data_IF_453810001282
#
_entry.id   IF_453810001282
#
_cell.length_a   1.000
_cell.length_b   1.000
_cell.length_c   1.000
_cell.angle_alpha   90.00
_cell.angle_beta   90.00
_cell.angle_gamma   90.00
#
_symmetry.space_group_name_H-M   'P 1'
#
loop_
_entity.id
_entity.type
_entity.pdbx_description
1 polymer ?
#
# COMPACT_ATOMS: atom_id res chain seq x y z
N UNK A 1 -41.35 -6.47 17.33
CA UNK A 1 -42.56 -6.86 15.96
C UNK A 1 -43.14 -5.46 15.29
N UNK A 2 -42.98 -4.42 15.50
CA UNK A 2 -42.95 -2.70 14.67
C UNK A 2 -43.02 -3.27 13.14
N UNK A 3 -43.91 -2.75 12.44
CA UNK A 3 -43.88 -2.05 10.73
C UNK A 3 -43.46 -2.85 9.98
N UNK A 4 -43.05 -4.29 9.45
CA UNK A 4 -42.76 -4.80 8.34
C UNK A 4 -44.15 -4.57 6.79
N UNK A 5 -45.74 -4.48 7.72
CA UNK A 5 -46.39 -4.58 7.00
C UNK A 5 -46.14 -2.53 6.05
N UNK A 6 -46.61 -1.84 6.95
CA UNK A 6 -46.17 -0.03 7.14
C UNK A 6 -45.03 -0.55 6.17
N UNK A 7 -43.60 -0.87 5.90
CA UNK A 7 -42.60 -0.73 5.10
C UNK A 7 -42.94 -1.45 3.57
N UNK A 8 -44.01 -2.13 3.89
CA UNK A 8 -43.96 -2.94 2.46
C UNK A 8 -45.17 -2.02 1.48
N UNK A 9 -46.31 -1.32 2.55
CA UNK A 9 -46.98 -0.27 2.22
C UNK A 9 -46.46 0.89 1.35
N UNK A 10 -45.37 1.54 2.12
CA UNK A 10 -44.56 2.25 1.86
C UNK A 10 -43.36 2.19 0.44
N UNK A 11 -43.09 1.08 0.58
CA UNK A 11 -42.30 0.88 -0.40
C UNK A 11 -42.78 0.76 -1.97
N UNK A 12 -44.38 0.45 -2.04
CA UNK A 12 -45.05 -0.16 -3.20
C UNK A 12 -45.49 1.58 -3.68
N UNK A 13 -45.91 2.22 -2.71
CA UNK A 13 -46.37 3.99 -2.78
C UNK A 13 -45.01 4.72 -3.58
N UNK A 14 -43.96 4.47 -2.77
CA UNK A 14 -42.98 4.70 -3.35
C UNK A 14 -41.97 4.63 -4.80
N UNK A 15 -42.39 2.91 -5.22
CA UNK A 15 -42.23 2.00 -6.31
C UNK A 15 -43.19 2.99 -7.77
N UNK A 16 -44.50 3.38 -6.99
CA UNK A 16 -45.47 3.96 -7.82
C UNK A 16 -45.54 5.12 -8.44
N UNK A 17 -44.62 6.19 -7.51
CA UNK A 17 -44.52 7.72 -8.24
C UNK A 17 -43.04 7.77 -8.45
N UNK A 18 -42.15 7.05 -8.16
CA UNK A 18 -40.77 7.10 -8.24
C UNK A 18 -40.34 5.48 -8.81
N UNK A 19 -40.18 5.50 -9.88
CA UNK A 19 -40.01 3.83 -10.13
C UNK A 19 -38.58 3.47 -10.20
N UNK A 20 -37.68 4.82 -9.52
CA UNK A 20 -35.98 4.48 -9.28
C UNK A 20 -35.68 5.29 -8.36
N UNK A 21 -36.57 5.58 -7.27
CA UNK A 21 -35.92 6.26 -5.87
C UNK A 21 -34.39 6.02 -5.81
N UNK A 22 -33.79 4.56 -5.86
CA UNK A 22 -32.64 4.24 -5.62
C UNK A 22 -31.43 5.43 -6.54
N UNK A 23 -31.81 5.41 -7.76
CA UNK A 23 -31.12 6.05 -8.81
C UNK A 23 -31.10 7.75 -8.51
N UNK A 24 -32.64 7.68 -8.50
CA UNK A 24 -32.80 9.37 -8.06
C UNK A 24 -32.29 10.08 -6.93
N UNK A 25 -32.59 9.28 -6.09
CA UNK A 25 -31.11 9.67 -4.55
C UNK A 25 -29.86 9.21 -5.15
N UNK A 26 -29.52 8.99 -5.32
CA UNK A 26 -27.53 8.62 -5.95
C UNK A 26 -27.91 10.21 -6.59
N UNK A 27 -28.36 10.86 -8.09
CA UNK A 27 -28.05 11.47 -8.58
C UNK A 27 -28.17 13.08 -8.20
N UNK A 28 -29.09 13.16 -6.88
CA UNK A 28 -29.21 14.11 -6.37
C UNK A 28 -28.64 14.07 -5.68
N UNK A 29 -27.98 13.29 -4.74
CA UNK A 29 -26.71 13.36 -3.62
C UNK A 29 -25.22 13.86 -4.72
N UNK A 30 -25.09 12.86 -5.30
CA UNK A 30 -24.04 13.65 -6.45
C UNK A 30 -23.84 14.62 -7.11
N UNK A 31 -24.91 15.74 -7.41
CA UNK A 31 -25.20 16.99 -7.88
C UNK A 31 -24.93 17.70 -7.05
N UNK A 32 -26.19 17.78 -5.45
CA UNK A 32 -25.90 18.56 -4.57
C UNK A 32 -24.36 18.29 -4.07
N UNK A 33 -23.17 17.64 -3.93
CA UNK A 33 -21.86 17.61 -3.29
C UNK A 33 -21.10 17.93 -4.20
N UNK A 34 -21.30 18.20 -5.91
CA UNK A 34 -20.77 18.53 -7.08
C UNK A 34 -21.10 20.00 -6.78
N UNK A 35 -22.09 20.28 -6.73
CA UNK A 35 -22.22 21.94 -6.40
C UNK A 35 -21.67 22.34 -5.10
N UNK A 36 -21.90 22.06 -4.22
CA UNK A 36 -20.92 22.17 -3.10
C UNK A 36 -19.73 22.38 -3.21
N UNK A 37 -19.21 21.50 -3.87
CA UNK A 37 -17.41 21.42 -4.31
C UNK A 37 -16.74 22.71 -5.26
N UNK A 38 -17.79 22.79 -6.41
CA UNK A 38 -17.86 23.99 -7.02
C UNK A 38 -17.61 25.39 -6.25
N UNK A 39 -18.66 25.45 -5.91
CA UNK A 39 -18.92 26.33 -4.59
C UNK A 39 -17.34 26.70 -3.70
N UNK A 40 -16.97 25.83 -3.08
CA UNK A 40 -15.70 26.15 -2.43
C UNK A 40 -14.34 25.65 -2.83
N UNK A 41 -14.40 25.03 -3.81
CA UNK A 41 -12.93 25.05 -5.02
C UNK A 41 -12.47 26.38 -5.52
N UNK A 42 -11.48 26.84 -5.36
CA UNK A 42 -10.89 27.85 -5.79
C UNK A 42 -9.76 27.10 -6.90
N UNK A 43 -10.14 27.39 -8.58
CA UNK A 43 -8.96 26.99 -9.03
C UNK A 43 -7.68 28.12 -9.49
N UNK A 44 -6.90 27.56 -8.51
CA UNK A 44 -5.30 28.26 -8.38
C UNK A 44 -4.59 27.76 -9.38
N UNK A 45 -3.87 28.64 -10.47
CA UNK A 45 -3.01 28.53 -11.59
C UNK A 45 -1.65 28.17 -10.65
N UNK A 46 -1.34 26.92 -10.98
CA UNK A 46 -0.22 26.27 -9.96
C UNK A 46 1.20 26.44 -10.39
N UNK A 47 1.62 26.79 -9.51
CA UNK A 47 3.37 27.94 -9.13
C UNK A 47 4.19 26.73 -9.64
N UNK A 48 5.17 27.46 -9.91
CA UNK A 48 6.80 27.16 -10.88
C UNK A 48 7.47 25.33 -10.47
N UNK A 49 6.74 25.18 -9.17
CA UNK A 49 7.34 24.08 -8.50
C UNK A 49 6.54 22.58 -9.29
N UNK A 50 5.47 23.03 -9.33
CA UNK A 50 4.21 22.17 -10.24
C UNK A 50 4.65 21.79 -11.41
N UNK A 51 5.11 22.44 -11.82
CA UNK A 51 6.33 22.16 -13.29
C UNK A 51 7.17 21.17 -13.36
N UNK A 52 7.74 20.99 -12.71
CA UNK A 52 8.71 20.34 -12.54
C UNK A 52 8.03 19.22 -12.29
N UNK A 53 7.15 18.58 -11.20
CA UNK A 53 5.88 17.53 -10.91
C UNK A 53 5.52 17.21 -12.23
N UNK A 54 5.15 17.84 -12.82
CA UNK A 54 4.25 17.75 -14.10
C UNK A 54 4.42 17.16 -15.31
N UNK A 55 6.14 17.61 -15.15
CA UNK A 55 7.17 16.91 -16.81
C UNK A 55 7.52 15.60 -15.82
N UNK A 56 7.62 15.26 -14.48
CA UNK A 56 7.79 13.84 -13.96
C UNK A 56 6.31 13.35 -14.14
N UNK A 57 5.12 13.71 -14.00
CA UNK A 57 3.82 13.34 -14.47
C UNK A 57 3.95 12.94 -16.40
N UNK A 58 3.79 14.14 -16.84
CA UNK A 58 4.22 13.62 -18.40
C UNK A 58 4.88 12.62 -18.97
N UNK A 59 6.41 12.15 -18.19
CA UNK A 59 7.34 11.00 -18.57
C UNK A 59 6.81 9.60 -17.54
N UNK A 60 5.89 9.53 -16.41
CA UNK A 60 5.40 8.34 -15.68
C UNK A 60 4.38 8.14 -16.34
N UNK A 61 3.45 8.79 -16.71
CA UNK A 61 1.92 8.24 -17.37
C UNK A 61 1.82 8.45 -18.76
N UNK A 62 2.72 8.46 -19.27
CA UNK A 62 3.15 8.48 -21.19
C UNK A 62 2.80 6.65 -21.20
N UNK A 63 1.96 6.35 -22.23
CA UNK A 63 1.38 4.96 -22.53
C UNK A 63 2.56 3.56 -22.49
N UNK A 64 3.40 4.07 -23.21
CA UNK A 64 4.39 3.50 -23.20
C UNK A 64 5.39 3.64 -22.38
N UNK A 65 6.30 4.87 -21.88
CA UNK A 65 7.26 4.93 -20.98
C UNK A 65 6.82 4.55 -19.08
N UNK A 66 5.46 4.77 -18.93
CA UNK A 66 5.44 4.39 -17.60
C UNK A 66 5.53 3.30 -17.38
N UNK A 67 5.63 2.14 -18.37
CA UNK A 67 6.00 0.15 -17.78
C UNK A 67 7.35 0.43 -17.42
N UNK A 68 7.73 1.54 -18.33
CA UNK A 68 9.74 0.94 -18.29
C UNK A 68 9.94 1.46 -17.31
N UNK A 69 9.52 2.75 -17.17
CA UNK A 69 9.82 4.03 -15.37
C UNK A 69 9.49 3.24 -14.34
N UNK A 70 8.31 2.53 -14.26
CA UNK A 70 8.27 1.82 -13.49
C UNK A 70 9.00 0.97 -12.76
N UNK A 71 9.06 -0.20 -14.11
CA UNK A 71 10.18 -1.37 -13.82
C UNK A 71 11.60 -0.50 -13.64
N UNK A 72 12.33 0.68 -14.12
CA UNK A 72 13.41 0.36 -13.46
C UNK A 72 13.34 1.54 -12.38
N UNK A 73 11.94 1.74 -12.05
CA UNK A 73 12.30 2.47 -10.52
C UNK A 73 11.98 1.49 -9.43
N UNK A 74 11.32 0.49 -9.58
CA UNK A 74 11.38 -0.83 -8.80
C UNK A 74 12.44 -1.30 -8.80
N UNK A 75 13.28 -1.61 -9.91
CA UNK A 75 14.75 -2.25 -9.65
C UNK A 75 15.79 -1.24 -9.07
N UNK A 76 15.72 0.16 -9.56
CA UNK A 76 16.82 1.06 -8.61
C UNK A 76 16.12 1.43 -6.87
N UNK A 77 15.18 1.17 -6.88
CA UNK A 77 14.74 0.52 -5.12
C UNK A 77 15.16 -0.80 -4.54
N UNK A 78 15.24 -1.46 -5.49
CA UNK A 78 15.62 -3.26 -4.88
C UNK A 78 17.22 -2.66 -4.79
N UNK A 79 17.42 -2.21 -5.82
CA UNK A 79 19.31 -2.38 -5.90
C UNK A 79 19.95 -0.95 -4.43
N UNK A 80 18.89 -0.38 -4.26
CA UNK A 80 19.28 0.67 -3.03
C UNK A 80 19.20 -0.42 -1.91
N UNK A 81 17.94 -0.69 -1.99
CA UNK A 81 17.58 -1.68 -0.48
C UNK A 81 18.58 -2.52 -0.27
N UNK A 82 19.19 -3.14 -1.25
CA UNK A 82 19.99 -4.48 -1.33
C UNK A 82 21.33 -3.62 -0.71
N UNK A 83 22.03 -2.77 -1.46
CA UNK A 83 23.19 -2.10 -1.23
C UNK A 83 23.20 -1.68 0.33
N UNK A 84 22.63 -0.71 0.56
CA UNK A 84 22.80 0.12 1.82
C UNK A 84 22.29 -0.97 3.01
N UNK A 85 21.38 -1.94 2.12
CA UNK A 85 20.79 -2.91 3.49
C UNK A 85 22.00 -3.99 4.01
N UNK A 86 22.93 -4.23 2.83
CA UNK A 86 23.96 -5.03 3.34
C UNK A 86 24.69 -4.30 4.26
N UNK A 87 24.96 -3.03 3.47
CA UNK A 87 25.98 -2.17 4.48
C UNK A 87 25.78 -2.01 6.21
N UNK A 88 24.57 -1.82 6.21
CA UNK A 88 23.67 -1.56 8.00
C UNK A 88 23.63 -2.67 8.30
N UNK A 89 23.56 -4.13 7.51
CA UNK A 89 23.15 -5.45 8.32
C UNK A 89 24.91 -5.63 8.77
N UNK A 90 25.64 -5.75 7.82
CA UNK A 90 27.42 -5.97 7.89
C UNK A 90 27.95 -4.88 9.33
N UNK A 91 27.48 -3.94 9.70
CA UNK A 91 27.50 -3.28 10.86
C UNK A 91 27.03 -3.50 12.09
N UNK A 92 25.62 -4.11 11.70
CA UNK A 92 25.04 -4.39 13.08
C UNK A 92 25.70 -5.91 13.26
N UNK A 93 25.64 -6.86 12.17
CA UNK A 93 26.39 -8.15 12.58
C UNK A 93 27.38 -7.76 13.46
N UNK A 94 28.48 -7.06 13.40
CA UNK A 94 29.76 -6.49 13.90
C UNK A 94 29.83 -6.51 15.36
N UNK A 95 28.51 -5.41 15.41
CA UNK A 95 28.16 -4.53 16.84
C UNK A 95 27.41 -5.87 17.67
N UNK A 96 26.58 -6.78 16.84
CA UNK A 96 26.16 -7.69 18.02
C UNK A 96 27.16 -9.19 18.15
N UNK A 97 27.99 -9.34 17.34
CA UNK A 97 28.95 -10.21 17.72
C UNK A 97 30.20 -10.06 18.70
N UNK A 98 30.43 -8.79 18.95
CA UNK A 98 31.36 -7.92 19.57
C UNK A 98 30.39 -8.05 21.70
N UNK A 99 29.26 -7.67 20.93
CA UNK A 99 28.48 -7.86 22.50
C UNK A 99 28.43 -9.00 23.01
N UNK A 100 28.18 -10.23 22.04
CA UNK A 100 28.08 -11.19 22.41
C UNK A 100 29.56 -11.77 22.83
N UNK A 101 30.49 -11.94 22.18
CA UNK A 101 31.79 -12.40 22.88
C UNK A 101 32.16 -11.61 23.96
N UNK A 102 31.72 -10.27 24.25
CA UNK A 102 32.25 -9.62 25.87
C UNK A 102 31.23 -10.94 27.05
N UNK A 103 30.05 -11.16 26.58
CA UNK A 103 29.57 -12.19 27.67
C UNK A 103 29.46 -13.38 27.87
N UNK A 104 30.65 -14.16 26.82
CA UNK A 104 30.91 -15.32 26.87
C UNK A 104 31.68 -16.46 27.91
N UNK A 105 32.07 -15.07 29.01
CA UNK A 105 32.51 -15.82 30.22
C UNK A 105 31.85 -17.01 30.98
N UNK A 106 29.80 -17.34 30.48
CA UNK A 106 29.49 -18.03 31.46
C UNK A 106 29.59 -19.28 30.62
N UNK A 107 30.27 -19.94 30.29
CA UNK A 107 30.37 -20.95 29.63
C UNK A 107 30.32 -22.55 30.27
N UNK A 108 30.12 -22.46 31.67
CA UNK A 108 30.39 -23.39 32.43
C UNK A 108 29.42 -24.61 32.61
N UNK A 109 28.38 -24.13 32.10
CA UNK A 109 26.69 -25.06 32.53
C UNK A 109 26.24 -25.05 30.90
N UNK A 110 25.55 -26.23 30.80
CA UNK A 110 24.67 -27.21 30.14
C UNK A 110 23.61 -26.05 29.22
N UNK A 111 23.05 -25.81 30.23
CA UNK A 111 21.85 -24.50 30.14
C UNK A 111 22.64 -23.03 29.59
N UNK A 112 23.65 -22.57 29.81
CA UNK A 112 24.40 -21.59 29.46
C UNK A 112 24.71 -21.93 28.10
N UNK A 113 25.32 -22.75 27.79
CA UNK A 113 25.26 -23.10 25.70
C UNK A 113 24.29 -22.94 25.46
N UNK A 114 23.06 -23.70 25.37
CA UNK A 114 22.01 -23.87 24.91
C UNK A 114 20.99 -22.41 24.70
N UNK A 115 21.51 -21.06 26.32
CA UNK A 115 20.90 -19.83 26.14
C UNK A 115 21.69 -18.64 25.27
N UNK A 116 22.78 -19.19 25.65
CA UNK A 116 23.93 -17.98 24.71
C UNK A 116 23.54 -18.60 23.08
N UNK A 117 23.31 -20.19 22.60
CA UNK A 117 23.55 -20.16 21.17
C UNK A 117 21.64 -19.55 21.01
N UNK A 118 20.77 -19.89 21.52
CA UNK A 118 19.47 -19.54 21.34
C UNK A 118 19.54 -17.86 20.78
N UNK A 119 20.37 -17.34 21.93
CA UNK A 119 20.52 -15.64 21.73
C UNK A 119 21.46 -15.39 20.63
N UNK A 120 22.70 -15.48 20.42
CA UNK A 120 23.62 -15.87 19.14
C UNK A 120 22.26 -15.81 17.53
N UNK A 121 21.50 -16.77 17.91
CA UNK A 121 20.64 -17.08 16.17
C UNK A 121 19.57 -15.95 16.51
N UNK A 122 19.24 -15.35 18.01
CA UNK A 122 18.04 -14.77 17.54
C UNK A 122 18.84 -13.32 16.77
N UNK A 123 20.04 -13.05 17.88
CA UNK A 123 20.38 -12.00 17.50
C UNK A 123 21.08 -11.61 16.12
N UNK A 124 21.57 -12.62 15.22
CA UNK A 124 21.85 -13.08 14.40
C UNK A 124 20.35 -12.49 12.69
N UNK A 125 19.38 -13.35 13.64
CA UNK A 125 18.22 -12.81 12.80
C UNK A 125 17.54 -11.55 12.56
N UNK A 126 17.45 -10.98 13.51
CA UNK A 126 17.43 -9.95 14.41
C UNK A 126 17.99 -8.67 13.39
N UNK A 127 19.43 -9.10 13.55
CA UNK A 127 20.43 -7.89 12.91
C UNK A 127 20.33 -8.29 11.43
N UNK A 128 20.23 -9.34 10.66
CA UNK A 128 19.51 -9.54 9.08
C UNK A 128 18.35 -8.44 8.80
N UNK A 129 17.20 -9.28 9.81
CA UNK A 129 15.93 -8.55 9.52
C UNK A 129 15.77 -7.42 9.58
N UNK A 130 15.86 -6.53 10.75
CA UNK A 130 15.89 -4.81 10.95
C UNK A 130 16.53 -4.31 9.87
N UNK A 131 17.72 -3.97 9.67
CA UNK A 131 18.11 -2.79 8.74
C UNK A 131 17.22 -3.31 7.21
N UNK A 132 16.84 -4.30 6.73
CA UNK A 132 16.24 -4.11 5.53
C UNK A 132 14.79 -3.58 5.85
N UNK A 133 14.17 -3.95 7.21
CA UNK A 133 12.51 -3.76 7.13
C UNK A 133 12.31 -2.34 7.62
N UNK A 134 13.76 -1.58 7.98
CA UNK A 134 13.80 -0.30 8.39
C UNK A 134 14.25 0.33 7.07
N UNK A 135 14.77 0.02 6.16
CA UNK A 135 15.62 0.60 4.52
C UNK A 135 14.08 0.27 4.36
N UNK A 136 13.48 -0.69 4.03
CA UNK A 136 12.15 -0.81 2.92
C UNK A 136 11.18 0.20 3.86
N UNK A 137 10.54 0.42 4.38
CA UNK A 137 9.70 1.36 5.04
C UNK A 137 10.28 2.85 4.89
N UNK A 138 11.51 3.24 4.67
CA UNK A 138 12.06 4.35 5.09
C UNK A 138 12.01 4.79 3.46
N UNK A 139 12.08 4.01 2.94
CA UNK A 139 12.21 4.29 1.06
C UNK A 139 10.97 3.96 0.64
N UNK A 140 9.59 3.43 1.28
CA UNK A 140 8.05 3.22 1.12
C UNK A 140 7.75 4.66 1.49
N UNK A 141 7.96 5.43 2.27
CA UNK A 141 7.50 6.60 3.03
C UNK A 141 8.25 7.75 2.25
N UNK A 142 9.59 7.84 2.04
CA UNK A 142 9.90 8.57 0.74
C UNK A 142 9.37 8.40 -0.73
N UNK A 143 8.75 7.54 -1.06
CA UNK A 143 8.14 7.19 -2.23
C UNK A 143 6.77 7.75 -2.17
N UNK A 144 6.03 7.71 -1.01
CA UNK A 144 4.52 8.19 -0.64
C UNK A 144 4.81 9.88 -0.87
N UNK A 145 5.80 10.33 0.00
CA UNK A 145 6.06 11.89 0.17
C UNK A 145 5.85 12.19 -1.13
N UNK A 146 6.64 12.02 -2.36
CA UNK A 146 7.17 12.11 -3.55
C UNK A 146 5.87 12.15 -4.67
N UNK A 147 4.56 11.05 -3.58
CA UNK A 147 4.04 10.59 -4.44
C UNK A 147 3.92 9.83 -6.00
N UNK A 148 5.40 8.81 -5.86
CA UNK A 148 6.01 7.69 -6.92
C UNK A 148 4.87 6.56 -6.64
N UNK A 149 4.44 6.18 -4.98
CA UNK A 149 3.91 5.47 -5.00
C UNK A 149 2.46 4.88 -5.59
N UNK A 150 1.21 6.11 -5.66
CA UNK A 150 -0.32 5.99 -6.25
C UNK A 150 0.73 5.91 -7.67
N UNK A 151 1.20 6.92 -8.63
CA UNK A 151 1.44 6.38 -10.07
C UNK A 151 1.87 5.42 -10.05
N UNK A 152 2.71 4.13 -9.13
CA UNK A 152 3.36 3.36 -9.48
C UNK A 152 2.10 2.46 -9.33
N UNK A 153 1.01 2.31 -8.47
CA UNK A 153 -0.37 2.04 -8.44
C UNK A 153 -0.98 2.05 -9.68
N UNK A 154 -0.72 3.57 -10.01
CA UNK A 154 -1.98 3.58 -11.05
C UNK A 154 -1.12 2.26 -12.73
N UNK A 155 0.15 2.46 -12.84
CA UNK A 155 0.42 1.70 -13.85
C UNK A 155 0.20 0.33 -13.48
N UNK A 156 0.15 -0.27 -12.28
CA UNK A 156 0.24 -1.65 -12.05
C UNK A 156 -1.51 -1.91 -12.30
N UNK A 157 -2.11 -1.46 -11.52
CA UNK A 157 -3.83 -1.40 -12.29
C UNK A 157 -3.71 -0.83 -13.62
N UNK A 158 -3.26 -0.04 -14.56
CA UNK A 158 -3.51 -0.41 -16.26
C UNK A 158 -2.38 -2.11 -16.65
N UNK A 159 -1.54 -2.03 -16.19
CA UNK A 159 -1.62 -3.76 -16.44
C UNK A 159 -2.21 -4.74 -16.32
N UNK A 160 -2.99 -4.75 -14.99
CA UNK A 160 -4.01 -5.60 -14.40
C UNK A 160 -5.39 -5.32 -15.59
N UNK A 161 -5.93 -4.00 -15.82
CA UNK A 161 -6.92 -3.95 -16.81
C UNK A 161 -6.57 -4.55 -18.33
N UNK A 162 -5.20 -4.61 -18.83
CA UNK A 162 -4.61 -5.06 -19.75
C UNK A 162 -4.77 -6.65 -20.22
N UNK A 163 -5.30 -7.21 -18.87
CA UNK A 163 -4.92 -8.68 -18.82
C UNK A 163 -6.77 -8.73 -18.75
N UNK A 164 -8.10 -7.80 -18.40
CA UNK A 164 -8.80 -8.17 -18.17
C UNK A 164 -9.69 -7.86 -17.02
N UNK A 165 -8.67 -7.74 -15.59
CA UNK A 165 -9.69 -7.68 -14.58
C UNK A 165 -9.80 -6.33 -14.16
N UNK A 166 -10.95 -6.31 -13.28
CA UNK A 166 -11.14 -4.82 -13.14
C UNK A 166 -10.37 -4.09 -12.21
N UNK A 167 -10.12 -2.85 -11.78
CA UNK A 167 -9.25 -2.32 -11.38
C UNK A 167 -9.51 -2.70 -9.62
N UNK A 168 -10.31 -2.70 -9.24
CA UNK A 168 -10.63 -3.35 -7.88
C UNK A 168 -10.20 -4.43 -7.69
N UNK A 169 -9.83 -5.34 -8.45
CA UNK A 169 -9.33 -6.48 -8.00
C UNK A 169 -7.85 -6.41 -7.79
N UNK A 170 -7.06 -5.43 -7.96
CA UNK A 170 -5.43 -5.47 -7.25
C UNK A 170 -5.10 -5.70 -5.97
N UNK A 171 -6.11 -4.85 -5.14
CA UNK A 171 -6.23 -4.67 -3.81
C UNK A 171 -5.98 -6.32 -3.31
N UNK A 172 -7.53 -7.00 -3.20
CA UNK A 172 -7.35 -8.59 -3.40
C UNK A 172 -6.39 -9.45 -3.67
N UNK A 173 -5.49 -9.16 -4.79
CA UNK A 173 -4.56 -9.70 -5.63
C UNK A 173 -3.53 -9.57 -4.88
N UNK A 174 -2.87 -8.39 -4.20
CA UNK A 174 -1.59 -8.08 -3.94
C UNK A 174 -1.55 -9.03 -2.03
N UNK A 175 -2.88 -8.56 -1.63
CA UNK A 175 -3.05 -9.35 -0.53
C UNK A 175 -3.42 -10.69 -0.31
N UNK A 176 -3.81 -11.55 -1.54
CA UNK A 176 -3.56 -13.17 -1.39
C UNK A 176 -1.87 -13.34 -2.02
N UNK A 177 -0.96 -12.62 -2.01
CA UNK A 177 0.52 -13.18 -2.50
C UNK A 177 0.79 -13.14 -0.62
N UNK A 178 0.28 -11.87 -0.06
CA UNK A 178 1.28 -12.31 1.52
C UNK A 178 -0.03 -13.15 2.15
N UNK A 179 -1.05 -12.86 2.36
CA UNK A 179 -2.29 -14.28 3.42
C UNK A 179 -3.51 -14.13 3.16
N UNK A 180 -3.36 -15.61 2.41
CA UNK A 180 -5.13 -15.74 1.90
C UNK A 180 -5.58 -15.16 3.14
N UNK A 181 -6.22 -15.38 3.82
CA UNK A 181 -7.44 -14.92 5.46
C UNK A 181 -7.69 -13.71 4.73
N UNK A 182 -6.93 -12.51 4.79
CA UNK A 182 -7.19 -11.15 4.66
C UNK A 182 -7.91 -10.66 2.88
N UNK A 183 -7.03 -11.58 2.13
CA UNK A 183 -7.66 -11.73 0.69
C UNK A 183 -8.82 -12.23 0.69
N UNK A 184 -9.54 -13.65 0.99
CA UNK A 184 -10.71 -13.92 0.93
C UNK A 184 -11.97 -12.52 1.30
N UNK A 185 -11.70 -12.11 2.30
CA UNK A 185 -12.38 -10.81 3.29
C UNK A 185 -12.31 -9.57 2.13
N UNK A 186 -11.56 -9.61 1.18
CA UNK A 186 -11.15 -8.45 0.20
C UNK A 186 -12.04 -8.47 -0.59
N UNK A 187 -12.50 -9.57 -1.25
CA UNK A 187 -12.99 -10.08 -2.66
C UNK A 187 -14.34 -9.32 -2.62
N UNK A 188 -15.12 -9.79 -1.20
CA UNK A 188 -16.42 -9.32 -1.39
C UNK A 188 -16.71 -7.31 -1.45
N UNK A 189 -15.49 -6.85 -2.16
CA UNK A 189 -15.62 -5.50 -2.48
C UNK A 189 -15.46 -5.51 -3.82
N UNK A 190 -15.30 -6.75 -4.66
CA UNK A 190 -15.43 -6.95 -6.15
C UNK A 190 -16.61 -7.11 -6.49
N UNK A 191 -17.55 -8.12 -5.61
CA UNK A 191 -19.09 -8.18 -6.27
C UNK A 191 -20.20 -7.14 -5.36
N UNK A 192 -19.52 -6.14 -5.57
CA UNK A 192 -20.08 -4.45 -5.25
C UNK A 192 -20.41 -3.24 -5.90
#
# INVERSE_FOLDING_TARGET
MRNKKVIKEVKKDLEEHHPKVAEDIAITRYGTASFIAEKVTQIVPLGKEKRLQEKIDNILLHKVWGPLTTGLLLLSIFGILLYLGNLTQEILMGLTEELLSSFGAVRHSIIGIVLIQGLTGLAAGVSIALPYVFLFYLILGLLEDIGLLSRFILNAERFLKKIGLPGKSFIPLVLGLGCTAPACRATRVLSG
#
